data_IF_246073383502
#
_entry.id   IF_246073383502
#
_cell.length_a   1.000
_cell.length_b   1.000
_cell.length_c   1.000
_cell.angle_alpha   90.00
_cell.angle_beta   90.00
_cell.angle_gamma   90.00
#
_symmetry.space_group_name_H-M   'P 1'
#
loop_
_entity.id
_entity.type
_entity.pdbx_description
1 polymer ?
#
# COMPACT_ATOMS: atom_id res chain seq x y z
N UNK A 1 -5.69 -8.58 -6.99
CA UNK A 1 -5.31 -10.03 -7.20
C UNK A 1 -5.15 -10.38 -6.31
N UNK A 2 -4.10 -10.30 -5.40
CA UNK A 2 -3.84 -11.27 -4.25
C UNK A 2 -5.06 -10.97 -2.85
N UNK A 3 -5.61 -10.05 -2.60
CA UNK A 3 -6.50 -9.84 -1.19
C UNK A 3 -7.76 -10.07 -2.13
N UNK A 4 -8.09 -9.95 -3.49
CA UNK A 4 -9.22 -10.35 -4.21
C UNK A 4 -9.42 -11.93 -4.06
N UNK A 5 -8.35 -12.67 -4.44
CA UNK A 5 -8.51 -13.78 -4.59
C UNK A 5 -8.65 -14.89 -3.13
N UNK A 6 -8.27 -14.32 -2.13
CA UNK A 6 -8.35 -14.61 -0.76
C UNK A 6 -9.70 -14.39 0.02
N UNK A 7 -10.75 -13.27 -0.67
CA UNK A 7 -12.02 -12.61 -0.59
C UNK A 7 -12.89 -13.73 -1.06
N UNK A 8 -12.79 -14.32 -2.35
CA UNK A 8 -13.57 -15.21 -3.51
C UNK A 8 -13.14 -16.98 -2.33
N UNK A 9 -12.28 -16.87 -2.07
CA UNK A 9 -12.07 -17.92 -1.42
C UNK A 9 -12.66 -18.44 -0.17
N UNK A 10 -13.77 -17.04 0.85
CA UNK A 10 -14.20 -17.10 1.74
C UNK A 10 -15.64 -17.49 1.50
N UNK A 11 -16.22 -17.30 0.46
CA UNK A 11 -17.47 -17.80 -0.53
C UNK A 11 -18.33 -16.40 0.25
N UNK A 12 -17.98 -15.37 0.35
CA UNK A 12 -18.79 -14.44 0.84
C UNK A 12 -18.68 -12.56 -0.29
N UNK A 13 -19.56 -12.91 -1.19
CA UNK A 13 -20.08 -11.98 -2.22
C UNK A 13 -20.45 -10.35 -1.45
N UNK A 14 -21.23 -10.25 -0.73
CA UNK A 14 -21.91 -9.54 -0.29
C UNK A 14 -21.35 -8.80 1.31
N UNK A 15 -20.43 -8.95 1.89
CA UNK A 15 -19.62 -8.02 2.97
C UNK A 15 -18.51 -7.13 2.23
N UNK A 16 -18.22 -6.04 2.41
CA UNK A 16 -17.05 -5.60 1.50
C UNK A 16 -15.95 -6.06 1.50
N UNK A 17 -15.61 -6.06 0.62
CA UNK A 17 -13.71 -6.79 0.87
C UNK A 17 -12.77 -6.09 0.91
N UNK A 18 -13.30 -4.44 1.22
CA UNK A 18 -12.62 -3.54 1.75
C UNK A 18 -12.62 -3.22 2.78
N UNK A 19 -13.69 -3.32 4.09
CA UNK A 19 -13.42 -3.59 5.02
C UNK A 19 -12.25 -4.69 5.91
N UNK A 20 -11.76 -5.73 5.22
CA UNK A 20 -10.82 -6.71 5.39
C UNK A 20 -9.72 -6.14 5.13
N UNK A 21 -9.96 -5.68 3.38
CA UNK A 21 -8.33 -5.86 3.13
C UNK A 21 -7.27 -4.44 3.51
N UNK A 22 -8.35 -3.20 3.88
CA UNK A 22 -7.70 -2.23 4.50
C UNK A 22 -6.86 -2.32 6.00
N UNK A 23 -7.59 -2.84 7.40
CA UNK A 23 -6.88 -2.90 8.35
C UNK A 23 -5.53 -3.39 7.64
N UNK A 24 -5.35 -5.21 6.69
CA UNK A 24 -4.40 -6.15 6.52
C UNK A 24 -3.49 -5.20 5.85
N UNK A 25 -3.98 -4.50 4.43
CA UNK A 25 -2.55 -3.35 3.75
C UNK A 25 -2.63 -2.49 4.53
N UNK A 26 -3.04 -2.07 5.45
CA UNK A 26 -1.85 -1.19 6.52
C UNK A 26 -0.90 -1.47 7.47
N UNK A 27 -1.28 -2.67 7.73
CA UNK A 27 -0.31 -3.77 8.99
C UNK A 27 0.66 -3.96 7.86
N UNK A 28 0.45 -4.34 6.57
CA UNK A 28 1.45 -5.11 5.58
C UNK A 28 2.35 -3.38 5.24
N UNK A 29 2.00 -2.62 5.21
CA UNK A 29 2.11 -1.04 4.79
C UNK A 29 3.30 -0.89 5.80
N UNK A 30 3.01 -0.95 7.26
CA UNK A 30 3.79 -0.64 8.44
C UNK A 30 4.88 -1.84 8.40
N UNK A 31 4.64 -3.45 8.11
CA UNK A 31 6.07 -4.20 8.34
C UNK A 31 6.75 -4.18 7.25
N UNK A 32 6.54 -3.21 6.54
CA UNK A 32 7.32 -3.62 5.18
C UNK A 32 8.13 -2.28 5.21
N UNK A 33 7.79 -1.62 6.35
CA UNK A 33 9.10 -0.07 6.70
C UNK A 33 8.48 0.81 5.66
N UNK A 34 7.18 0.59 5.23
CA UNK A 34 6.79 1.56 4.08
C UNK A 34 6.57 3.20 3.82
N UNK A 35 6.34 3.18 5.20
CA UNK A 35 6.70 4.96 5.62
C UNK A 35 8.10 5.10 5.39
N UNK A 36 8.88 5.04 5.69
CA UNK A 36 10.62 5.00 5.60
C UNK A 36 10.74 4.98 3.74
N UNK A 37 10.10 3.84 2.71
CA UNK A 37 10.24 3.73 1.36
C UNK A 37 9.29 5.14 0.89
N UNK A 38 8.76 5.17 1.24
CA UNK A 38 7.81 6.50 0.77
C UNK A 38 8.45 7.59 1.04
N UNK A 39 8.42 8.36 2.54
CA UNK A 39 9.60 9.23 2.70
C UNK A 39 10.78 9.59 2.14
N UNK A 40 11.80 8.28 1.93
CA UNK A 40 12.78 8.42 0.65
C UNK A 40 12.23 8.76 -0.62
N UNK A 41 11.46 8.01 -1.19
CA UNK A 41 11.11 8.34 -2.73
C UNK A 41 10.85 9.74 -2.44
N UNK A 42 9.93 10.15 -1.55
CA UNK A 42 9.60 11.88 -1.97
C UNK A 42 10.70 12.59 -1.79
N UNK A 43 11.96 12.41 -0.49
CA UNK A 43 13.36 13.44 -0.82
C UNK A 43 13.76 13.36 -2.13
N UNK A 44 14.17 11.89 -2.70
CA UNK A 44 14.71 11.57 -3.71
C UNK A 44 14.49 12.57 -4.91
N UNK A 45 12.73 12.63 -4.92
CA UNK A 45 11.95 13.48 -5.52
C UNK A 45 12.11 15.00 -5.60
N UNK A 46 12.15 15.76 -4.36
CA UNK A 46 12.43 16.55 -4.32
C UNK A 46 14.01 17.23 -4.65
N UNK A 47 14.92 15.84 -3.97
CA UNK A 47 16.43 16.29 -4.15
C UNK A 47 16.26 16.47 -5.81
N UNK A 48 15.79 15.32 -6.52
CA UNK A 48 16.04 15.31 -8.39
C UNK A 48 15.43 16.55 -8.90
N UNK A 49 15.29 17.98 -8.20
CA UNK A 49 14.97 19.08 -8.54
C UNK A 49 15.77 19.60 -10.06
N UNK A 50 15.69 19.86 -11.17
CA UNK A 50 15.94 20.25 -12.54
C UNK A 50 17.37 21.17 -11.78
N UNK A 51 18.49 20.84 -12.60
CA UNK A 51 19.75 21.75 -12.23
C UNK A 51 19.44 23.05 -12.71
N UNK A 52 20.61 23.79 -11.61
CA UNK A 52 20.33 25.68 -11.78
C UNK A 52 21.20 25.54 -12.82
N UNK A 53 20.54 25.96 -13.97
CA UNK A 53 21.26 26.26 -15.59
C UNK A 53 20.29 26.86 -16.54
#
# INVERSE_FOLDING_TARGET
>A
LVVSSILMAMGMMMLPPVTISLPFKLIFFVLVDGWRMLAGSLVESFMSGPPPG
#
